data_IF_348977083768
#
_entry.id   IF_348977083768
#
_cell.length_a   1.000
_cell.length_b   1.000
_cell.length_c   1.000
_cell.angle_alpha   90.00
_cell.angle_beta   90.00
_cell.angle_gamma   90.00
#
_symmetry.space_group_name_H-M   'P 1'
#
loop_
_entity.id
_entity.type
_entity.pdbx_description
1 polymer ?
#
# COMPACT_ATOMS: atom_id res chain seq x y z
N UNK A 1 21.38 4.40 39.24
CA UNK A 1 21.34 3.15 38.35
C UNK A 1 22.43 4.30 37.26
N UNK A 2 23.26 3.75 36.58
CA UNK A 2 23.81 4.33 35.40
C UNK A 2 23.42 4.24 34.08
N UNK A 3 23.40 5.39 33.76
CA UNK A 3 22.70 5.53 32.16
C UNK A 3 23.42 4.90 31.62
N UNK A 4 23.10 3.26 30.72
CA UNK A 4 23.87 2.68 29.46
C UNK A 4 23.36 3.42 28.54
N UNK A 5 24.18 4.41 27.73
CA UNK A 5 24.17 4.95 26.74
C UNK A 5 25.30 4.27 25.84
N UNK A 6 23.70 3.37 24.91
CA UNK A 6 24.07 2.36 23.88
C UNK A 6 25.16 3.28 22.89
N UNK A 7 26.36 2.79 22.38
CA UNK A 7 26.86 3.34 20.88
C UNK A 7 25.65 3.14 20.10
N UNK A 8 25.86 4.80 19.28
CA UNK A 8 24.47 5.54 18.46
C UNK A 8 24.80 4.48 17.07
N UNK A 9 25.12 3.11 17.18
CA UNK A 9 25.66 1.88 16.19
C UNK A 9 25.73 0.53 16.81
N UNK A 10 24.66 -0.29 17.05
CA UNK A 10 24.76 -2.10 17.34
C UNK A 10 25.08 -2.80 15.89
N UNK A 11 25.75 -3.52 16.06
CA UNK A 11 26.35 -4.45 15.36
C UNK A 11 25.57 -5.81 15.41
N UNK A 12 24.86 -6.31 14.58
CA UNK A 12 23.88 -7.96 14.31
C UNK A 12 24.89 -8.57 13.37
N UNK A 13 24.71 -9.61 14.24
CA UNK A 13 25.10 -10.78 12.94
C UNK A 13 23.91 -11.69 13.10
N UNK A 14 23.98 -11.86 11.64
CA UNK A 14 23.17 -13.01 11.00
C UNK A 14 23.27 -13.83 10.10
N UNK A 15 22.93 -15.24 9.85
CA UNK A 15 23.61 -15.84 9.12
C UNK A 15 22.79 -15.97 8.08
N UNK A 16 23.27 -15.84 6.52
CA UNK A 16 22.34 -16.02 5.29
C UNK A 16 23.19 -17.12 4.59
N UNK A 17 22.04 -17.81 3.71
CA UNK A 17 22.80 -18.66 2.89
C UNK A 17 23.70 -18.29 1.81
N UNK A 18 24.80 -19.04 1.62
CA UNK A 18 26.24 -18.26 0.76
C UNK A 18 25.84 -17.87 -0.46
N UNK A 19 24.41 -18.48 -1.42
CA UNK A 19 23.96 -18.45 -2.46
C UNK A 19 23.32 -17.07 -2.84
N UNK A 20 22.37 -16.52 -1.30
CA UNK A 20 21.80 -15.61 -1.58
C UNK A 20 22.65 -14.53 -1.35
N UNK A 21 23.60 -14.79 0.01
CA UNK A 21 24.42 -13.58 -0.10
C UNK A 21 25.50 -13.15 -1.38
N UNK A 22 25.58 -14.17 -1.63
CA UNK A 22 26.59 -13.67 -3.27
C UNK A 22 25.73 -12.85 -3.99
N UNK A 23 24.05 -13.32 -4.25
CA UNK A 23 23.42 -12.43 -5.23
C UNK A 23 23.29 -10.98 -4.64
N UNK A 24 23.56 -10.78 -3.39
CA UNK A 24 22.83 -9.74 -3.19
C UNK A 24 24.35 -8.77 -3.37
N UNK A 25 25.43 -9.45 -2.97
CA UNK A 25 26.95 -8.57 -3.11
C UNK A 25 26.76 -8.40 -4.36
N UNK A 26 26.72 -9.37 -5.44
CA UNK A 26 26.86 -8.78 -7.01
C UNK A 26 26.01 -7.95 -7.38
N UNK A 27 24.83 -7.66 -6.93
CA UNK A 27 23.55 -6.38 -7.14
C UNK A 27 24.53 -4.94 -6.43
N UNK A 28 24.38 -5.31 -4.99
CA UNK A 28 24.78 -4.05 -4.57
C UNK A 28 26.18 -3.38 -5.64
N UNK A 29 26.96 -4.37 -5.94
CA UNK A 29 28.27 -3.57 -6.77
C UNK A 29 27.31 -3.50 -7.86
N UNK A 30 26.44 -3.73 -8.39
CA UNK A 30 26.39 -2.93 -10.05
C UNK A 30 25.88 -1.70 -9.95
N UNK A 31 24.90 -1.69 -8.51
CA UNK A 31 24.54 -0.83 -7.89
C UNK A 31 25.33 0.35 -7.41
N UNK A 32 26.70 0.28 -7.37
CA UNK A 32 27.38 1.62 -6.64
C UNK A 32 27.48 1.32 -5.30
N UNK A 33 26.75 0.43 -4.33
CA UNK A 33 26.32 0.36 -3.05
C UNK A 33 27.23 -0.92 -2.55
N UNK A 34 26.72 -0.63 -1.08
CA UNK A 34 27.65 -1.65 0.01
C UNK A 34 26.20 -2.77 0.46
N UNK A 35 26.43 -3.46 0.91
CA UNK A 35 25.77 -4.60 1.75
C UNK A 35 25.03 -4.14 2.47
N UNK A 36 25.62 -3.35 3.24
CA UNK A 36 25.41 -2.21 4.32
C UNK A 36 23.75 -1.61 4.07
N UNK A 37 24.45 -0.62 3.16
CA UNK A 37 23.38 0.42 2.97
C UNK A 37 22.24 -0.31 2.18
N UNK A 38 22.33 -1.29 1.27
CA UNK A 38 20.99 -1.58 0.81
C UNK A 38 20.43 -2.87 1.90
N UNK A 39 20.74 -3.67 3.05
CA UNK A 39 20.11 -4.05 4.47
C UNK A 39 19.65 -3.03 5.03
N UNK A 40 19.97 -1.84 5.26
CA UNK A 40 19.67 -0.30 5.92
C UNK A 40 18.62 0.06 5.19
N UNK A 41 18.73 -0.01 3.88
CA UNK A 41 17.21 0.14 3.06
C UNK A 41 16.52 -0.75 3.20
N UNK A 42 16.68 -2.00 3.33
CA UNK A 42 15.49 -3.10 3.47
C UNK A 42 14.74 -3.39 4.95
N UNK A 43 15.47 -2.90 5.66
CA UNK A 43 15.22 -2.31 7.22
C UNK A 43 14.15 -1.26 7.62
N UNK A 44 14.62 -0.01 6.91
CA UNK A 44 13.80 0.91 6.83
C UNK A 44 12.62 0.64 5.93
N UNK A 45 12.30 0.30 4.71
CA UNK A 45 11.38 0.32 4.07
C UNK A 45 10.44 -0.92 4.31
N UNK A 46 10.84 -2.38 4.82
CA UNK A 46 9.92 -3.20 6.12
C UNK A 46 9.65 -2.33 7.31
N UNK A 47 9.76 -1.33 8.06
CA UNK A 47 9.22 -0.09 8.79
C UNK A 47 8.40 0.63 8.24
N UNK A 48 8.76 1.30 6.80
CA UNK A 48 7.72 2.24 6.14
C UNK A 48 6.80 1.20 5.25
N UNK A 49 6.42 0.00 5.41
CA UNK A 49 5.69 -0.69 4.93
C UNK A 49 4.84 -0.82 6.06
N UNK A 50 3.77 -0.19 6.52
CA UNK A 50 2.44 -0.69 7.31
C UNK A 50 1.92 -2.12 7.46
N UNK A 51 3.20 -3.19 7.43
CA UNK A 51 2.58 -4.54 7.13
C UNK A 51 2.29 -4.97 6.42
N UNK A 52 1.85 -4.21 5.24
CA UNK A 52 1.26 -4.70 3.80
C UNK A 52 -0.24 -4.58 4.32
N UNK A 53 -0.99 -3.81 5.32
CA UNK A 53 -1.73 -3.85 6.37
C UNK A 53 -3.21 -2.47 5.70
N UNK A 54 -2.99 -2.84 4.55
CA UNK A 54 -4.82 -3.34 4.41
C UNK A 54 -5.08 -4.30 5.10
N UNK A 55 -5.34 -4.39 6.19
CA UNK A 55 -5.88 -5.00 7.24
C UNK A 55 -6.92 -5.48 6.27
N UNK A 56 -7.02 -7.01 5.77
CA UNK A 56 -8.03 -7.20 4.88
C UNK A 56 -9.57 -6.90 4.97
N UNK A 57 -9.30 -6.99 6.67
CA UNK A 57 -10.40 -6.65 7.79
C UNK A 57 -11.20 -5.07 8.13
N UNK A 58 -10.11 -3.82 7.31
CA UNK A 58 -9.88 -2.75 7.07
C UNK A 58 -10.98 -2.31 5.83
N UNK A 59 -10.05 -2.69 4.81
CA UNK A 59 -10.37 -2.21 3.16
C UNK A 59 -11.80 -3.15 3.15
N UNK A 60 -12.23 -4.15 3.40
CA UNK A 60 -13.60 -4.98 3.55
C UNK A 60 -14.34 -4.16 4.06
N UNK A 61 -14.41 -3.76 5.53
CA UNK A 61 -15.17 -3.26 6.63
C UNK A 61 -15.63 -1.85 5.59
N UNK A 62 -14.28 -1.13 5.21
CA UNK A 62 -14.55 -0.06 4.38
C UNK A 62 -15.68 -0.20 2.89
N UNK A 63 -15.53 -1.01 2.07
CA UNK A 63 -16.29 -1.61 1.69
C UNK A 63 -17.63 -2.01 1.45
N UNK A 64 -17.69 -2.92 2.74
CA UNK A 64 -18.89 -3.00 3.15
C UNK A 64 -19.77 -1.88 4.04
N UNK A 65 -19.23 -0.86 4.37
CA UNK A 65 -20.23 0.48 4.56
C UNK A 65 -20.36 0.98 3.34
N UNK A 66 -19.04 1.17 2.38
CA UNK A 66 -19.88 1.87 1.23
C UNK A 66 -21.13 1.50 0.45
N UNK A 67 -20.89 0.31 0.48
CA UNK A 67 -22.43 -0.56 -0.32
C UNK A 67 -23.56 -0.50 0.71
N UNK A 68 -23.83 -0.52 2.35
CA UNK A 68 -24.07 -0.13 2.88
C UNK A 68 -24.94 1.45 2.86
N UNK A 69 -23.97 2.42 2.62
CA UNK A 69 -24.76 3.35 2.60
C UNK A 69 -25.15 3.47 0.92
N UNK A 70 -24.64 3.08 -0.16
CA UNK A 70 -25.08 2.94 -1.24
C UNK A 70 -26.34 2.25 -1.65
N UNK A 71 -26.79 1.19 -0.62
CA UNK A 71 -28.32 0.56 -0.59
C UNK A 71 -28.76 1.29 -0.17
N UNK A 72 -28.84 2.46 0.78
CA UNK A 72 -29.55 3.02 1.49
C UNK A 72 -29.85 4.40 1.31
N UNK A 73 -29.24 4.63 -0.07
CA UNK A 73 -29.06 5.38 -0.94
C UNK A 73 -30.46 5.53 -2.08
N UNK A 74 -30.04 4.08 -2.42
CA UNK A 74 -30.71 3.32 -3.46
C UNK A 74 -32.55 3.63 -2.74
N UNK A 75 -32.37 2.91 -1.91
CA UNK A 75 -34.12 2.54 -0.95
C UNK A 75 -34.75 3.97 -1.17
N UNK A 76 -33.90 5.10 -0.13
CA UNK A 76 -33.99 6.56 0.01
C UNK A 76 -34.82 7.24 -1.48
N UNK A 77 -33.60 6.82 -2.16
CA UNK A 77 -34.37 7.87 -3.51
C UNK A 77 -35.86 6.95 -4.32
N UNK A 78 -36.20 5.48 -4.01
CA UNK A 78 -36.85 4.44 -4.57
C UNK A 78 -36.29 4.18 -6.17
N UNK A 79 -37.13 3.41 -6.91
CA UNK A 79 -37.12 3.40 -8.19
C UNK A 79 -37.38 4.94 -9.12
N UNK A 80 -37.71 5.82 -8.68
CA UNK A 80 -37.89 6.61 -9.66
C UNK A 80 -36.74 8.06 -9.77
N UNK A 81 -36.26 7.46 -10.83
CA UNK A 81 -35.13 8.47 -11.62
C UNK A 81 -34.38 7.76 -12.28
N UNK A 82 -33.53 8.61 -13.48
CA UNK A 82 -33.17 8.16 -14.79
C UNK A 82 -32.54 7.12 -14.03
N UNK A 83 -31.82 5.91 -14.98
CA UNK A 83 -30.56 5.40 -14.52
C UNK A 83 -29.60 5.95 -14.86
N UNK A 84 -28.17 4.80 -14.50
CA UNK A 84 -26.81 5.48 -14.51
C UNK A 84 -26.95 5.60 -16.11
N UNK A 85 -27.46 4.82 -16.98
CA UNK A 85 -27.00 4.50 -18.62
C UNK A 85 -27.83 5.98 -19.09
N UNK A 86 -29.48 6.13 -18.75
CA UNK A 86 -30.26 7.10 -19.24
C UNK A 86 -29.70 8.37 -18.94
N UNK A 87 -28.98 8.85 -17.77
CA UNK A 87 -28.27 10.43 -17.64
C UNK A 87 -26.84 10.08 -18.54
N UNK A 88 -26.25 8.67 -18.98
CA UNK A 88 -25.35 9.24 -19.67
C UNK A 88 -25.78 9.31 -20.75
N UNK A 89 -26.62 8.83 -21.64
CA UNK A 89 -27.14 8.61 -22.75
C UNK A 89 -27.80 10.20 -22.98
N UNK A 90 -28.26 11.29 -21.96
CA UNK A 90 -28.63 12.40 -22.12
C UNK A 90 -27.79 13.56 -22.08
N UNK A 91 -26.22 12.91 -21.62
CA UNK A 91 -25.13 14.08 -21.23
C UNK A 91 -24.55 13.50 -22.48
N UNK A 92 -24.70 12.82 -23.53
CA UNK A 92 -23.93 12.52 -24.93
C UNK A 92 -24.63 13.50 -25.70
N UNK A 93 -26.28 13.09 -25.73
CA UNK A 93 -26.90 13.98 -26.89
C UNK A 93 -26.82 15.66 -26.09
N UNK A 94 -26.72 16.42 -25.50
CA UNK A 94 -26.35 17.14 -25.17
C UNK A 94 -25.00 18.07 -25.79
N UNK A 95 -23.94 16.84 -25.56
CA UNK A 95 -22.64 17.35 -26.31
C UNK A 95 -22.44 17.10 -27.54
N UNK A 96 -23.55 16.13 -28.61
CA UNK A 96 -23.03 16.08 -29.81
C UNK A 96 -24.31 17.10 -30.57
N UNK A 97 -25.30 17.82 -29.61
CA UNK A 97 -25.99 19.07 -30.41
C UNK A 97 -25.16 19.96 -30.23
N UNK A 98 -24.38 20.58 -30.00
CA UNK A 98 -23.22 21.36 -29.90
C UNK A 98 -22.47 21.95 -30.36
#
# INVERSE_FOLDING_TARGET
>A
IQEYRYPAAMKITTDMPDDLYRRVKARAAREGRTVREVTEELYRSWLKEPASGVEPDKGRRGLERWLTEARALVERAGAAGPTATELLEEGRRRLDDR
#
